data_IF_443934092293
#
_entry.id   IF_443934092293
#
_cell.length_a   1.000
_cell.length_b   1.000
_cell.length_c   1.000
_cell.angle_alpha   90.00
_cell.angle_beta   90.00
_cell.angle_gamma   90.00
#
_symmetry.space_group_name_H-M   'P 1'
#
loop_
_entity.id
_entity.type
_entity.pdbx_description
1 polymer ?
#
# COMPACT_ATOMS: atom_id res chain seq x y z
N UNK A 1 0.71 9.49 10.60
CA UNK A 1 0.28 9.60 8.78
C UNK A 1 -0.12 8.94 8.08
N UNK A 2 0.96 8.15 7.79
CA UNK A 2 0.21 7.33 6.63
C UNK A 2 -1.01 6.15 6.85
N UNK A 3 -0.64 5.13 7.29
CA UNK A 3 -1.70 4.06 7.87
C UNK A 3 -2.87 4.36 8.66
N UNK A 4 -2.47 5.21 9.60
CA UNK A 4 -3.94 5.67 10.34
C UNK A 4 -4.57 6.79 9.76
N UNK A 5 -3.71 7.34 9.06
CA UNK A 5 -5.14 8.29 8.28
C UNK A 5 -5.57 7.32 6.98
N UNK A 6 -5.22 5.91 6.58
CA UNK A 6 -6.44 5.65 5.54
C UNK A 6 -7.85 4.72 6.59
N UNK A 7 -6.72 4.30 8.05
CA UNK A 7 -7.86 3.53 9.12
C UNK A 7 -8.98 4.43 9.21
N UNK A 8 -8.73 5.74 9.20
CA UNK A 8 -9.97 6.66 9.93
C UNK A 8 -10.59 7.43 8.15
N UNK A 9 -9.88 7.32 7.21
CA UNK A 9 -10.93 7.25 6.21
C UNK A 9 -11.64 6.58 5.71
N UNK A 10 -11.31 4.98 6.23
CA UNK A 10 -11.90 3.18 6.27
C UNK A 10 -13.37 3.83 6.94
N UNK A 11 -12.94 4.17 8.58
CA UNK A 11 -13.78 4.38 9.60
C UNK A 11 -15.03 5.49 9.04
N UNK A 12 -14.59 6.83 8.45
CA UNK A 12 -15.44 7.22 8.13
C UNK A 12 -16.24 6.79 6.78
N UNK A 13 -15.98 6.16 5.41
CA UNK A 13 -16.70 5.62 4.42
C UNK A 13 -16.46 4.16 4.22
N UNK A 14 -17.16 3.09 5.03
CA UNK A 14 -17.10 2.09 5.40
C UNK A 14 -17.44 1.13 4.01
N UNK A 15 -17.66 1.73 2.70
CA UNK A 15 -17.64 1.28 1.27
C UNK A 15 -16.47 0.94 0.80
N UNK A 16 -14.87 1.27 1.69
CA UNK A 16 -13.76 1.14 0.75
C UNK A 16 -13.15 0.28 1.46
N UNK A 17 -12.32 -0.93 0.77
CA UNK A 17 -11.76 -1.90 1.47
C UNK A 17 -10.11 -1.62 0.72
N UNK A 18 -9.16 -2.24 1.32
CA UNK A 18 -8.01 -2.30 1.03
C UNK A 18 -8.20 -3.26 -0.53
N UNK A 19 -7.00 -2.90 -1.43
CA UNK A 19 -6.95 -4.41 -2.43
C UNK A 19 -5.71 -4.73 -2.05
N UNK A 20 -5.94 -5.72 -3.10
CA UNK A 20 -4.12 -6.92 -2.31
C UNK A 20 -2.83 -6.48 -2.92
N UNK A 21 -2.34 -5.29 -2.37
CA UNK A 21 -1.42 -4.34 -2.14
C UNK A 21 -0.17 -5.68 -2.86
N UNK A 22 0.02 -6.46 -2.35
CA UNK A 22 1.44 -7.71 -2.75
C UNK A 22 1.12 -7.64 -4.22
N UNK A 23 0.01 -8.43 -4.39
CA UNK A 23 -0.81 -8.87 -6.25
C UNK A 23 -0.38 -7.48 -6.52
N UNK A 24 -0.58 -6.31 -6.40
CA UNK A 24 -0.92 -4.93 -6.98
C UNK A 24 1.11 -4.58 -7.35
N UNK A 25 1.67 -4.87 -6.53
CA UNK A 25 3.09 -4.29 -6.89
C UNK A 25 3.50 -5.48 -7.16
N UNK A 26 3.44 -6.60 -7.08
CA UNK A 26 4.28 -7.81 -8.14
C UNK A 26 3.26 -8.30 -9.61
N UNK A 27 2.57 -7.13 -10.08
CA UNK A 27 1.77 -7.11 -11.37
C UNK A 27 2.42 -6.15 -12.30
N UNK A 28 3.36 -5.08 -11.50
CA UNK A 28 3.34 -3.85 -12.17
C UNK A 28 5.17 -3.54 -12.02
N UNK A 29 5.34 -4.24 -10.89
CA UNK A 29 7.15 -4.65 -10.67
C UNK A 29 7.71 -5.88 -10.84
N UNK A 30 7.93 -6.79 -11.84
CA UNK A 30 8.18 -7.95 -11.56
C UNK A 30 9.58 -7.97 -11.47
N UNK A 31 9.95 -9.16 -10.82
CA UNK A 31 11.17 -8.89 -10.23
C UNK A 31 12.17 -7.99 -9.02
N UNK A 32 11.26 -7.15 -8.41
CA UNK A 32 11.27 -6.23 -7.19
C UNK A 32 10.87 -6.65 -6.37
N UNK A 33 10.47 -7.86 -5.90
CA UNK A 33 9.61 -8.23 -4.99
C UNK A 33 10.55 -7.79 -3.13
N UNK A 34 11.49 -7.40 -3.93
CA UNK A 34 12.00 -7.16 -2.46
C UNK A 34 12.10 -5.64 -2.08
N UNK A 35 11.93 -5.14 -2.85
CA UNK A 35 12.93 -2.92 -2.95
C UNK A 35 10.95 -2.72 -2.13
N UNK A 36 10.29 -3.15 -2.08
CA UNK A 36 8.78 -2.72 -1.12
C UNK A 36 8.85 -3.41 -0.25
N UNK A 37 8.36 -2.71 0.98
CA UNK A 37 7.60 -3.62 2.05
C UNK A 37 6.22 -3.08 2.31
N UNK A 38 5.78 -4.31 2.58
CA UNK A 38 4.17 -4.20 2.06
C UNK A 38 3.90 -4.80 3.72
N UNK A 39 2.69 -3.61 4.54
CA UNK A 39 2.56 -4.44 5.52
C UNK A 39 0.93 -4.98 5.95
N UNK A 40 0.99 -5.91 6.93
CA UNK A 40 0.05 -6.70 7.54
C UNK A 40 -1.37 -6.02 6.82
N UNK A 41 -1.56 -5.06 7.72
CA UNK A 41 -2.75 -4.18 7.23
C UNK A 41 -3.14 -3.52 5.78
N UNK A 42 -2.01 -4.07 5.10
CA UNK A 42 -2.22 -3.35 3.51
C UNK A 42 -1.30 -1.97 3.52
N UNK A 43 -0.91 -1.71 2.48
CA UNK A 43 -0.54 -0.25 2.16
C UNK A 43 1.14 -0.68 1.70
N UNK A 44 1.79 -0.37 0.62
CA UNK A 44 3.08 0.05 0.21
C UNK A 44 3.97 1.02 0.98
N UNK A 45 5.44 0.66 1.40
CA UNK A 45 6.49 1.70 1.92
C UNK A 45 7.36 1.08 1.14
N UNK A 46 7.86 2.53 0.47
CA UNK A 46 9.42 2.74 0.25
C UNK A 46 10.21 2.93 1.22
N UNK A 47 11.28 2.75 0.64
CA UNK A 47 12.57 3.38 1.75
C UNK A 47 13.73 3.34 0.84
N UNK A 48 14.87 4.32 0.97
CA UNK A 48 16.17 4.39 0.52
C UNK A 48 17.00 3.36 0.10
N UNK A 49 16.86 2.74 1.62
CA UNK A 49 17.65 0.93 1.64
C UNK A 49 17.31 0.07 0.68
N UNK A 50 15.69 0.08 0.34
CA UNK A 50 15.38 -0.95 -0.25
C UNK A 50 14.65 -0.78 -1.39
N UNK A 51 14.36 0.61 -2.27
CA UNK A 51 14.16 0.75 -3.43
C UNK A 51 15.13 1.41 -3.85
N UNK A 52 16.19 2.48 -3.17
CA UNK A 52 17.18 3.24 -4.53
C UNK A 52 16.04 4.22 -4.34
N UNK A 53 15.28 5.05 -3.81
CA UNK A 53 14.38 5.96 -3.92
C UNK A 53 14.36 7.01 -2.76
N UNK A 54 13.46 7.81 -2.98
CA UNK A 54 12.81 8.51 -1.22
C UNK A 54 12.19 7.50 -1.06
N UNK A 55 11.73 8.03 0.05
CA UNK A 55 11.01 6.94 1.52
C UNK A 55 9.21 7.60 0.82
N UNK A 56 8.59 6.28 0.43
CA UNK A 56 7.41 6.90 0.11
C UNK A 56 6.45 5.80 0.37
N UNK A 57 4.70 6.48 0.73
CA UNK A 57 3.58 5.44 1.27
C UNK A 57 2.87 5.28 0.13
N UNK A 58 2.16 4.39 -0.17
CA UNK A 58 1.30 4.16 -1.21
C UNK A 58 0.20 3.43 -0.67
N UNK A 59 -1.31 3.87 -0.56
CA UNK A 59 -2.35 2.70 -0.34
C UNK A 59 -3.67 2.90 -1.17
N UNK A 60 -3.72 1.49 -1.95
CA UNK A 60 -4.53 1.58 -3.17
C UNK A 60 -5.99 0.96 -2.45
N UNK A 61 -7.53 1.62 -2.63
CA UNK A 61 -8.49 1.50 -2.07
C UNK A 61 -9.00 1.06 -3.02
N UNK A 62 -10.46 0.04 -2.76
CA UNK A 62 -11.72 0.04 -3.80
C UNK A 62 -12.66 0.57 -3.24
N UNK A 63 -13.68 1.14 -4.09
CA UNK A 63 -15.11 1.58 -3.52
C UNK A 63 -15.68 -0.07 -3.91
N UNK A 64 -16.27 -0.26 -2.74
CA UNK A 64 -17.71 -1.35 -2.98
C UNK A 64 -18.79 -0.83 -3.74
N UNK A 65 -19.07 -1.81 -4.50
CA UNK A 65 -20.27 -1.32 -5.29
C UNK A 65 -21.61 -1.45 -4.46
#
# INVERSE_FOLDING_TARGET
>A
ENGEQVAAFRERHGNFAPVDHRRLWDSHFPGHEGAARIAGAGGISLSPALSGTDGFYFHALRKAA
#
